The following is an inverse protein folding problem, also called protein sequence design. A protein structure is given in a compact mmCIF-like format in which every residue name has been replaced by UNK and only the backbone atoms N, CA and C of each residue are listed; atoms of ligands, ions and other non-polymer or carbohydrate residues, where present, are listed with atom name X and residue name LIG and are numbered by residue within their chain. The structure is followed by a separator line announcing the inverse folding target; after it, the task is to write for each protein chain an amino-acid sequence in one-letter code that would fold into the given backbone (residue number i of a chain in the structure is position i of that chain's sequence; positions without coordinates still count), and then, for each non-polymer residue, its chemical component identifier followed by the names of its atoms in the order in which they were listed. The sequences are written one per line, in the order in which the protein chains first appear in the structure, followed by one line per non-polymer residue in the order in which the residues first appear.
data_IF_363643469207
#
_entry.id   IF_363643469207
#
_cell.length_a   1.000
_cell.length_b   1.000
_cell.length_c   1.000
_cell.angle_alpha   90.00
_cell.angle_beta   90.00
_cell.angle_gamma   90.00
#
_symmetry.space_group_name_H-M   'P 1'
#
loop_
_entity.id
_entity.type
_entity.pdbx_description
1 polymer ?
2 polymer ?
3 non-polymer ?
4 water ?
#
# COMPACT_ATOMS: atom_id res chain seq x y z
N UNK A 2 -3.57 -19.50 5.26
CA UNK A 2 -3.16 -18.11 5.47
C UNK A 2 -4.27 -17.11 5.20
N UNK A 3 -5.08 -16.83 6.21
CA UNK A 3 -6.16 -15.85 6.07
C UNK A 3 -5.64 -14.41 6.10
N UNK A 4 -4.60 -14.12 6.88
CA UNK A 4 -4.05 -12.76 6.89
C UNK A 4 -3.54 -12.37 5.51
N UNK A 5 -2.81 -13.28 4.86
CA UNK A 5 -2.29 -12.97 3.53
C UNK A 5 -3.41 -12.74 2.55
N UNK A 6 -4.42 -13.62 2.56
CA UNK A 6 -5.53 -13.49 1.61
C UNK A 6 -6.24 -12.16 1.79
N UNK A 7 -6.54 -11.80 3.03
CA UNK A 7 -7.25 -10.55 3.30
C UNK A 7 -6.40 -9.33 2.93
N UNK A 8 -5.11 -9.40 3.23
CA UNK A 8 -4.20 -8.30 2.91
C UNK A 8 -4.13 -8.09 1.41
N UNK A 9 -3.99 -9.18 0.66
CA UNK A 9 -3.96 -9.07 -0.80
C UNK A 9 -5.27 -8.48 -1.32
N UNK A 10 -6.39 -8.95 -0.77
CA UNK A 10 -7.69 -8.48 -1.23
C UNK A 10 -7.83 -6.97 -1.04
N UNK A 11 -7.40 -6.46 0.12
CA UNK A 11 -7.47 -5.03 0.41
C UNK A 11 -6.53 -4.26 -0.50
N UNK A 12 -5.27 -4.66 -0.56
CA UNK A 12 -4.28 -3.88 -1.29
C UNK A 12 -4.54 -3.95 -2.80
N UNK A 13 -4.93 -5.11 -3.29
CA UNK A 13 -5.17 -5.28 -4.72
C UNK A 13 -6.36 -4.44 -5.17
N UNK A 14 -7.44 -4.45 -4.41
CA UNK A 14 -8.62 -3.66 -4.81
C UNK A 14 -8.32 -2.17 -4.78
N UNK A 15 -7.53 -1.70 -3.79
CA UNK A 15 -7.25 -0.28 -3.70
C UNK A 15 -6.40 0.17 -4.88
N UNK A 16 -5.32 -0.58 -5.16
CA UNK A 16 -4.46 -0.24 -6.28
C UNK A 16 -5.24 -0.28 -7.60
N UNK A 17 -6.08 -1.29 -7.82
CA UNK A 17 -6.75 -1.37 -9.11
C UNK A 17 -7.77 -0.25 -9.26
N UNK A 18 -8.55 0.00 -8.23
CA UNK A 18 -9.58 1.02 -8.32
C UNK A 18 -8.97 2.41 -8.40
N UNK A 19 -7.85 2.65 -7.71
CA UNK A 19 -7.16 3.92 -7.86
C UNK A 19 -6.66 4.12 -9.29
N UNK A 20 -6.20 3.05 -9.92
CA UNK A 20 -5.62 3.18 -11.25
C UNK A 20 -6.67 3.32 -12.33
N UNK A 21 -7.81 2.63 -12.20
CA UNK A 21 -8.80 2.60 -13.25
C UNK A 21 -10.03 3.46 -12.98
N UNK A 22 -10.30 3.82 -11.72
CA UNK A 22 -11.55 4.45 -11.37
C UNK A 22 -12.70 3.49 -11.20
N UNK A 23 -12.54 2.24 -11.59
CA UNK A 23 -13.61 1.24 -11.52
C UNK A 23 -13.55 0.53 -10.17
N UNK A 24 -14.69 0.43 -9.52
CA UNK A 24 -14.79 -0.32 -8.28
C UNK A 24 -15.12 -1.78 -8.58
N UNK A 25 -14.50 -2.68 -7.83
CA UNK A 25 -14.68 -4.12 -8.00
C UNK A 25 -15.89 -4.56 -7.20
N UNK A 26 -16.92 -5.04 -7.90
CA UNK A 26 -18.18 -5.37 -7.24
C UNK A 26 -18.19 -6.77 -6.62
N UNK A 27 -17.25 -7.64 -6.98
CA UNK A 27 -17.27 -9.02 -6.52
C UNK A 27 -17.32 -9.12 -5.00
N UNK A 28 -17.92 -10.19 -4.44
CA UNK A 28 -17.90 -10.36 -2.98
C UNK A 28 -16.49 -10.50 -2.44
N UNK A 29 -16.33 -10.06 -1.19
CA UNK A 29 -15.05 -10.17 -0.50
C UNK A 29 -14.70 -11.61 -0.18
N UNK A 30 -15.45 -12.20 0.75
CA UNK A 30 -15.11 -13.49 1.31
C UNK A 30 -14.98 -13.42 2.81
N UNK A 31 -14.17 -14.31 3.37
CA UNK A 31 -14.02 -14.41 4.81
C UNK A 31 -13.67 -13.05 5.41
N UNK A 32 -14.27 -12.75 6.55
CA UNK A 32 -14.01 -11.49 7.25
C UNK A 32 -14.27 -10.30 6.34
N UNK A 33 -15.31 -10.42 5.52
CA UNK A 33 -15.58 -9.41 4.51
C UNK A 33 -15.81 -8.02 5.08
N UNK A 34 -16.44 -7.93 6.26
CA UNK A 34 -16.79 -6.63 6.81
C UNK A 34 -15.56 -5.84 7.21
N UNK A 35 -14.58 -6.50 7.83
CA UNK A 35 -13.37 -5.83 8.23
C UNK A 35 -12.58 -5.36 7.02
N UNK A 36 -12.58 -6.16 5.94
CA UNK A 36 -11.91 -5.75 4.71
C UNK A 36 -12.57 -4.50 4.12
N UNK A 37 -13.90 -4.44 4.13
CA UNK A 37 -14.60 -3.28 3.58
C UNK A 37 -14.28 -2.01 4.38
N UNK A 38 -14.19 -2.12 5.70
CA UNK A 38 -13.84 -0.96 6.51
C UNK A 38 -12.37 -0.59 6.33
N UNK A 39 -11.49 -1.58 6.20
CA UNK A 39 -10.09 -1.31 5.89
C UNK A 39 -9.99 -0.56 4.58
N UNK A 40 -10.73 -1.01 3.57
CA UNK A 40 -10.67 -0.36 2.28
C UNK A 40 -11.22 1.05 2.37
N UNK A 41 -12.26 1.27 3.17
CA UNK A 41 -12.77 2.62 3.35
C UNK A 41 -11.78 3.49 4.09
N UNK A 42 -11.13 2.95 5.13
CA UNK A 42 -10.05 3.68 5.79
C UNK A 42 -8.94 3.99 4.80
N UNK A 43 -8.66 3.06 3.90
CA UNK A 43 -7.57 3.23 2.93
C UNK A 43 -7.89 4.33 1.93
N UNK A 44 -9.12 4.37 1.42
CA UNK A 44 -9.49 5.46 0.51
C UNK A 44 -9.37 6.80 1.20
N UNK A 45 -9.80 6.89 2.46
CA UNK A 45 -9.76 8.16 3.17
C UNK A 45 -8.33 8.61 3.44
N UNK A 46 -7.55 7.77 4.13
CA UNK A 46 -6.20 8.14 4.50
C UNK A 46 -5.28 8.15 3.28
N UNK A 47 -5.41 7.12 2.43
CA UNK A 47 -4.49 6.97 1.30
C UNK A 47 -4.68 8.02 0.22
N UNK A 48 -5.93 8.32 -0.11
CA UNK A 48 -6.16 9.43 -1.02
C UNK A 48 -5.55 10.71 -0.47
N UNK A 49 -5.68 10.94 0.85
CA UNK A 49 -5.10 12.13 1.43
C UNK A 49 -3.59 12.15 1.35
N UNK A 50 -2.93 11.03 1.69
CA UNK A 50 -1.48 10.98 1.58
C UNK A 50 -1.05 11.38 0.16
N UNK A 51 -1.78 10.88 -0.84
CA UNK A 51 -1.41 11.12 -2.23
C UNK A 51 -1.59 12.59 -2.60
N UNK A 52 -2.68 13.20 -2.11
CA UNK A 52 -2.92 14.62 -2.39
C UNK A 52 -1.91 15.51 -1.67
N UNK A 53 -1.71 15.25 -0.38
CA UNK A 53 -0.90 16.14 0.44
C UNK A 53 0.60 15.97 0.20
N UNK A 54 1.00 14.93 -0.54
CA UNK A 54 2.41 14.71 -0.80
C UNK A 54 2.64 14.37 -2.27
N UNK A 55 1.81 14.91 -3.17
CA UNK A 55 1.95 14.61 -4.58
C UNK A 55 3.33 15.02 -5.11
N UNK A 56 3.89 16.12 -4.61
CA UNK A 56 5.16 16.58 -5.13
C UNK A 56 6.27 15.60 -4.80
N UNK A 57 6.34 15.18 -3.53
CA UNK A 57 7.35 14.21 -3.13
C UNK A 57 7.18 12.90 -3.88
N UNK A 58 5.94 12.39 -3.91
CA UNK A 58 5.68 11.12 -4.60
C UNK A 58 6.09 11.19 -6.07
N UNK A 59 5.80 12.29 -6.76
CA UNK A 59 6.17 12.38 -8.17
C UNK A 59 7.68 12.40 -8.35
N UNK A 60 8.39 13.07 -7.44
CA UNK A 60 9.84 13.03 -7.51
C UNK A 60 10.36 11.63 -7.32
N UNK A 61 9.74 10.87 -6.42
CA UNK A 61 10.11 9.48 -6.23
C UNK A 61 9.81 8.67 -7.49
N UNK A 62 8.60 8.81 -8.02
CA UNK A 62 8.26 8.12 -9.27
C UNK A 62 9.26 8.45 -10.35
N UNK A 63 9.62 9.72 -10.47
CA UNK A 63 10.59 10.13 -11.48
C UNK A 63 11.89 9.36 -11.32
N UNK A 64 12.38 9.25 -10.08
CA UNK A 64 13.60 8.49 -9.81
C UNK A 64 13.49 7.07 -10.36
N UNK A 65 12.35 6.43 -10.17
CA UNK A 65 12.20 5.04 -10.62
C UNK A 65 12.12 4.96 -12.14
N UNK A 66 11.67 6.02 -12.80
CA UNK A 66 11.71 6.08 -14.26
C UNK A 66 11.21 4.78 -14.88
N UNK A 67 9.89 4.58 -14.88
CA UNK A 67 9.31 3.29 -15.18
C UNK A 67 8.67 3.37 -16.56
N UNK A 68 9.35 2.81 -17.56
CA UNK A 68 8.89 2.80 -18.94
C UNK A 68 8.76 1.41 -19.53
N UNK A 69 9.04 0.35 -18.77
CA UNK A 69 8.97 -1.00 -19.32
C UNK A 69 8.92 -2.02 -18.19
N UNK A 70 8.75 -3.29 -18.59
CA UNK A 70 8.55 -4.37 -17.62
C UNK A 70 9.72 -4.48 -16.64
N UNK A 71 10.95 -4.30 -17.14
CA UNK A 71 12.10 -4.51 -16.26
C UNK A 71 12.16 -3.44 -15.19
N UNK A 72 11.80 -2.20 -15.53
CA UNK A 72 11.68 -1.16 -14.52
C UNK A 72 10.76 -1.58 -13.38
N UNK A 73 9.72 -2.36 -13.67
CA UNK A 73 8.75 -2.75 -12.63
C UNK A 73 9.41 -3.51 -11.50
N UNK A 74 10.54 -4.17 -11.77
CA UNK A 74 11.24 -4.90 -10.71
C UNK A 74 11.65 -3.97 -9.58
N UNK A 75 12.26 -2.83 -9.93
CA UNK A 75 12.77 -1.88 -8.93
C UNK A 75 11.74 -1.56 -7.87
N UNK A 76 10.46 -1.67 -8.20
CA UNK A 76 9.43 -1.20 -7.27
C UNK A 76 9.35 -2.10 -6.05
N UNK A 77 9.37 -3.42 -6.27
CA UNK A 77 9.34 -4.34 -5.13
C UNK A 77 10.56 -4.18 -4.24
N UNK A 78 11.74 -3.93 -4.82
CA UNK A 78 12.94 -3.83 -3.99
C UNK A 78 12.88 -2.62 -3.07
N UNK A 79 12.24 -1.53 -3.49
CA UNK A 79 11.98 -0.43 -2.57
C UNK A 79 11.12 -0.91 -1.41
N UNK A 80 10.06 -1.67 -1.71
CA UNK A 80 9.25 -2.23 -0.65
C UNK A 80 10.10 -3.07 0.29
N UNK A 81 10.90 -3.98 -0.26
CA UNK A 81 11.76 -4.82 0.57
C UNK A 81 12.69 -3.97 1.42
N UNK A 82 13.29 -2.93 0.82
CA UNK A 82 14.24 -2.09 1.54
C UNK A 82 13.60 -1.49 2.79
N UNK A 83 12.35 -1.04 2.67
CA UNK A 83 11.69 -0.41 3.81
C UNK A 83 11.34 -1.46 4.85
N UNK A 84 10.59 -2.48 4.44
CA UNK A 84 10.11 -3.47 5.40
C UNK A 84 11.24 -4.28 6.02
N UNK A 85 12.42 -4.29 5.41
CA UNK A 85 13.56 -4.93 6.05
C UNK A 85 14.09 -4.11 7.21
N UNK A 86 13.73 -2.83 7.28
CA UNK A 86 14.06 -2.06 8.46
C UNK A 86 13.24 -2.57 9.65
N UNK A 87 13.80 -2.42 10.86
CA UNK A 87 13.17 -3.03 12.02
C UNK A 87 11.95 -2.31 12.52
N UNK A 88 11.84 -1.00 12.23
CA UNK A 88 10.70 -0.23 12.69
C UNK A 88 9.43 -0.67 11.97
N UNK A 89 8.32 -0.71 12.71
CA UNK A 89 7.03 -1.08 12.16
C UNK A 89 5.96 -0.19 12.80
N UNK A 90 5.12 0.43 11.96
CA UNK A 90 3.95 1.14 12.46
C UNK A 90 2.99 1.32 11.29
N UNK A 91 1.75 1.72 11.59
CA UNK A 91 0.73 1.82 10.55
C UNK A 91 0.99 2.99 9.60
N UNK A 92 1.71 4.02 10.05
CA UNK A 92 1.99 5.14 9.18
C UNK A 92 2.88 4.74 8.02
N UNK A 93 3.92 3.96 8.31
CA UNK A 93 4.77 3.43 7.25
C UNK A 93 3.96 2.59 6.30
N UNK A 94 3.12 1.71 6.83
CA UNK A 94 2.38 0.76 6.01
C UNK A 94 1.41 1.49 5.10
N UNK A 95 0.61 2.41 5.65
CA UNK A 95 -0.33 3.11 4.78
C UNK A 95 0.39 3.98 3.77
N UNK A 96 1.56 4.53 4.13
CA UNK A 96 2.31 5.38 3.21
C UNK A 96 2.84 4.56 2.04
N UNK A 97 3.33 3.34 2.30
CA UNK A 97 3.88 2.53 1.22
C UNK A 97 2.77 2.03 0.31
N UNK A 98 1.62 1.67 0.89
CA UNK A 98 0.47 1.31 0.08
C UNK A 98 0.03 2.49 -0.79
N UNK A 99 -0.02 3.69 -0.20
CA UNK A 99 -0.43 4.87 -0.96
C UNK A 99 0.52 5.18 -2.11
N UNK A 100 1.82 5.00 -1.91
CA UNK A 100 2.78 5.16 -2.99
C UNK A 100 2.57 4.06 -4.05
N UNK A 101 2.22 2.85 -3.61
CA UNK A 101 1.83 1.81 -4.56
C UNK A 101 0.67 2.21 -5.43
N UNK A 102 -0.36 2.82 -4.85
CA UNK A 102 -1.48 3.29 -5.65
C UNK A 102 -1.04 4.38 -6.63
N UNK A 103 -0.18 5.30 -6.19
CA UNK A 103 0.34 6.35 -7.05
C UNK A 103 1.10 5.77 -8.24
N UNK A 104 1.90 4.73 -7.99
CA UNK A 104 2.63 4.10 -9.08
C UNK A 104 1.71 3.27 -9.94
N UNK A 105 0.66 2.70 -9.36
CA UNK A 105 -0.35 1.98 -10.14
C UNK A 105 -1.01 2.90 -11.15
N UNK A 106 -1.36 4.12 -10.73
CA UNK A 106 -1.93 5.09 -11.68
C UNK A 106 -0.98 5.29 -12.86
N UNK A 107 0.29 5.53 -12.57
CA UNK A 107 1.30 5.66 -13.62
C UNK A 107 1.31 4.45 -14.54
N UNK A 108 1.39 3.25 -13.97
CA UNK A 108 1.46 2.05 -14.80
C UNK A 108 0.28 2.00 -15.77
N UNK A 109 -0.89 2.39 -15.31
CA UNK A 109 -2.04 2.42 -16.21
C UNK A 109 -1.79 3.39 -17.38
N UNK A 110 -1.27 4.58 -17.08
CA UNK A 110 -1.10 5.59 -18.13
C UNK A 110 -0.08 5.15 -19.17
N UNK A 111 0.87 4.29 -18.78
CA UNK A 111 1.97 3.84 -19.62
C UNK A 111 1.59 2.55 -20.34
N UNK A 112 0.32 2.19 -20.30
CA UNK A 112 -0.17 0.95 -20.91
C UNK A 112 0.51 -0.26 -20.28
N UNK A 113 0.57 -0.26 -18.95
CA UNK A 113 1.07 -1.42 -18.21
C UNK A 113 0.11 -1.77 -17.10
N UNK A 114 -1.19 -1.78 -17.42
CA UNK A 114 -2.20 -2.14 -16.43
C UNK A 114 -2.02 -3.58 -15.95
N UNK A 115 -1.60 -4.49 -16.83
CA UNK A 115 -1.42 -5.88 -16.41
C UNK A 115 -0.37 -6.02 -15.31
N UNK A 116 0.46 -5.00 -15.10
CA UNK A 116 1.49 -5.03 -14.07
C UNK A 116 0.96 -4.68 -12.67
N UNK A 117 -0.28 -4.18 -12.56
CA UNK A 117 -0.74 -3.64 -11.28
C UNK A 117 -0.98 -4.77 -10.29
N UNK A 118 -1.66 -5.84 -10.73
CA UNK A 118 -1.88 -6.97 -9.84
C UNK A 118 -0.58 -7.59 -9.35
N UNK A 119 0.43 -7.83 -10.18
CA UNK A 119 1.72 -8.27 -9.62
C UNK A 119 2.30 -7.29 -8.62
N UNK A 120 2.20 -5.99 -8.89
CA UNK A 120 2.67 -4.99 -7.94
C UNK A 120 1.98 -5.14 -6.59
N UNK A 121 0.66 -5.36 -6.60
CA UNK A 121 -0.10 -5.52 -5.38
C UNK A 121 0.32 -6.76 -4.62
N UNK A 122 0.58 -7.85 -5.35
CA UNK A 122 1.02 -9.10 -4.71
C UNK A 122 2.41 -8.94 -4.11
N UNK A 123 3.30 -8.21 -4.78
CA UNK A 123 4.63 -7.99 -4.24
C UNK A 123 4.57 -7.16 -2.97
N UNK A 124 3.76 -6.10 -2.96
CA UNK A 124 3.55 -5.34 -1.73
C UNK A 124 3.01 -6.24 -0.62
N UNK A 125 1.98 -7.02 -0.94
CA UNK A 125 1.37 -7.89 0.07
C UNK A 125 2.37 -8.94 0.57
N UNK A 126 3.08 -9.58 -0.35
CA UNK A 126 4.05 -10.59 0.03
C UNK A 126 5.08 -10.05 1.01
N UNK A 127 5.64 -8.87 0.72
CA UNK A 127 6.68 -8.33 1.58
C UNK A 127 6.10 -7.93 2.93
N UNK A 128 4.95 -7.25 2.92
CA UNK A 128 4.33 -6.79 4.15
C UNK A 128 4.08 -7.95 5.10
N UNK A 129 3.39 -8.98 4.62
CA UNK A 129 2.99 -10.09 5.47
C UNK A 129 4.20 -10.94 5.86
N UNK A 130 5.08 -11.24 4.90
CA UNK A 130 6.24 -12.07 5.22
C UNK A 130 7.11 -11.41 6.29
N UNK A 131 7.36 -10.11 6.18
CA UNK A 131 8.31 -9.47 7.07
C UNK A 131 7.70 -8.99 8.37
N UNK A 132 6.41 -8.68 8.40
CA UNK A 132 5.79 -8.05 9.56
C UNK A 132 4.66 -8.89 10.17
N UNK A 133 4.62 -10.19 9.89
CA UNK A 133 3.49 -11.00 10.34
C UNK A 133 3.29 -10.89 11.85
N UNK A 134 4.37 -10.98 12.62
CA UNK A 134 4.25 -10.95 14.08
C UNK A 134 3.61 -9.64 14.54
N UNK A 135 4.12 -8.52 14.04
CA UNK A 135 3.58 -7.23 14.44
C UNK A 135 2.13 -7.09 14.02
N UNK A 136 1.83 -7.43 12.77
CA UNK A 136 0.46 -7.37 12.31
C UNK A 136 -0.45 -8.20 13.21
N UNK A 137 -0.05 -9.45 13.49
CA UNK A 137 -0.86 -10.32 14.33
C UNK A 137 -1.19 -9.63 15.65
N UNK A 138 -0.20 -8.96 16.24
CA UNK A 138 -0.37 -8.36 17.55
C UNK A 138 -1.27 -7.14 17.53
N UNK A 139 -1.41 -6.47 16.38
CA UNK A 139 -2.39 -5.40 16.26
C UNK A 139 -3.79 -5.91 15.97
N UNK A 140 -3.99 -7.23 15.91
CA UNK A 140 -5.22 -7.80 15.39
C UNK A 140 -5.40 -7.41 13.92
N UNK A 141 -4.35 -7.65 13.14
CA UNK A 141 -4.38 -7.43 11.71
C UNK A 141 -5.08 -6.17 11.27
N UNK A 142 -5.93 -6.31 10.26
CA UNK A 142 -6.57 -5.15 9.67
C UNK A 142 -7.59 -4.50 10.59
N UNK A 143 -7.98 -5.15 11.68
CA UNK A 143 -8.82 -4.47 12.66
C UNK A 143 -8.04 -3.37 13.37
N UNK A 144 -6.77 -3.63 13.68
CA UNK A 144 -5.93 -2.57 14.26
C UNK A 144 -5.75 -1.40 13.31
N UNK A 145 -5.55 -1.68 12.03
CA UNK A 145 -5.44 -0.62 11.01
C UNK A 145 -6.64 0.31 11.03
N UNK A 146 -7.85 -0.27 11.01
CA UNK A 146 -9.06 0.56 10.98
C UNK A 146 -9.17 1.39 12.24
N UNK A 147 -8.82 0.81 13.38
CA UNK A 147 -8.96 1.52 14.65
C UNK A 147 -7.87 2.58 14.82
N UNK A 148 -6.67 2.33 14.31
CA UNK A 148 -5.61 3.32 14.42
C UNK A 148 -5.97 4.59 13.67
N UNK A 149 -6.62 4.47 12.51
CA UNK A 149 -6.94 5.60 11.64
C UNK A 149 -8.39 6.08 11.79
N UNK A 150 -9.05 5.73 12.89
CA UNK A 150 -10.46 6.07 13.10
C UNK A 150 -10.76 7.53 12.74
N UNK B 2 18.44 9.25 -1.75
CA UNK B 2 18.06 8.64 -0.48
C UNK B 2 16.56 8.57 -0.38
N UNK B 5 14.88 6.67 2.61
CA UNK B 5 14.83 7.41 3.87
C UNK B 5 13.77 8.51 3.86
N UNK B 6 13.43 9.03 2.68
CA UNK B 6 12.40 10.06 2.58
C UNK B 6 11.01 9.46 2.76
N UNK B 7 10.76 8.29 2.19
CA UNK B 7 9.47 7.63 2.37
C UNK B 7 9.27 7.26 3.85
N UNK B 9 10.57 8.52 6.41
CA UNK B 9 10.42 9.72 7.22
C UNK B 9 8.97 10.23 7.11
N UNK B 10 8.44 10.19 5.91
CA UNK B 10 7.05 10.57 5.68
C UNK B 10 6.08 9.63 6.40
N UNK B 11 6.35 8.33 6.38
CA UNK B 11 5.44 7.40 7.04
C UNK B 11 5.45 7.57 8.54
N UNK B 12 6.63 7.81 9.11
CA UNK B 12 6.72 8.05 10.55
C UNK B 12 5.98 9.33 10.94
N UNK B 13 6.07 10.38 10.10
CA UNK B 13 5.29 11.60 10.32
C UNK B 13 3.80 11.29 10.40
N UNK B 14 3.29 10.57 9.38
CA UNK B 14 1.87 10.23 9.35
C UNK B 14 1.49 9.40 10.56
N UNK B 15 2.36 8.49 10.99
CA UNK B 15 2.05 7.68 12.17
C UNK B 15 1.92 8.56 13.41
N UNK B 16 2.86 9.48 13.60
CA UNK B 16 2.82 10.36 14.76
C UNK B 16 1.53 11.17 14.79
N UNK B 17 1.09 11.64 13.63
CA UNK B 17 -0.12 12.48 13.55
C UNK B 17 -1.34 11.73 14.04
N UNK B 18 -1.50 10.49 13.60
CA UNK B 18 -2.69 9.74 13.98
C UNK B 18 -2.57 9.14 15.37
N UNK B 19 -1.36 8.95 15.88
CA UNK B 19 -1.20 8.43 17.24
C UNK B 19 -1.63 9.44 18.29
N UNK B 20 -1.68 10.72 17.93
CA UNK B 20 -2.10 11.79 18.85
C UNK B 20 -3.61 11.73 19.07
#
# INVERSE_FOLDING_TARGET
GDELYRQSLEIISRYLREQATGAKDTKPMGRSGATSRKALETLRRVGDGVQRNHETAFQGMLRKLDIKNEDDVKSLSRVMIHVFSDGVTNWGRIVTLISFGAFVAKHLKTINQESCIEPLAESITDVLVRTKRDWLVKQRGWDGFVEFFH
IWXXQSLXRLGDEINAYYARRX
#
